data_IF_623328511739
#
_entry.id   IF_623328511739
#
_cell.length_a   1.000
_cell.length_b   1.000
_cell.length_c   1.000
_cell.angle_alpha   90.00
_cell.angle_beta   90.00
_cell.angle_gamma   90.00
#
_symmetry.space_group_name_H-M   'P 1'
#
loop_
_entity.id
_entity.type
_entity.pdbx_description
1 polymer ?
#
# COMPACT_ATOMS: atom_id res chain seq x y z
N UNK A 1 20.97 10.47 -18.27
CA UNK A 1 20.70 11.56 -18.07
C UNK A 1 21.51 11.88 -16.61
N UNK A 2 22.92 11.33 -16.45
CA UNK A 2 23.58 11.47 -15.39
C UNK A 2 22.98 10.79 -13.77
N UNK A 3 21.98 10.07 -13.96
CA UNK A 3 22.02 9.60 -12.53
C UNK A 3 22.01 8.10 -12.65
N UNK A 4 23.14 7.49 -11.44
CA UNK A 4 23.55 6.58 -10.76
C UNK A 4 23.20 6.37 -9.48
N UNK A 5 23.25 5.00 -9.18
CA UNK A 5 23.04 4.05 -7.74
C UNK A 5 24.67 3.63 -8.09
N UNK A 6 25.37 4.23 -6.58
CA UNK A 6 26.68 3.44 -6.03
C UNK A 6 26.34 2.28 -5.35
N UNK A 7 27.61 1.23 -4.88
CA UNK A 7 27.37 0.12 -4.52
C UNK A 7 26.49 0.30 -2.90
N UNK A 8 26.19 1.23 -2.86
CA UNK A 8 25.52 1.33 -1.27
C UNK A 8 23.95 1.94 -1.09
N UNK A 9 23.84 1.98 -2.37
CA UNK A 9 22.42 2.38 -2.52
C UNK A 9 21.87 3.85 -2.68
N UNK A 10 23.21 4.66 -2.25
CA UNK A 10 23.01 6.22 -2.84
C UNK A 10 22.77 6.52 -3.85
N UNK A 11 21.47 7.46 -4.24
CA UNK A 11 21.67 8.50 -5.53
C UNK A 11 22.50 9.33 -5.56
N UNK A 12 23.68 9.24 -6.91
CA UNK A 12 24.37 10.35 -7.28
C UNK A 12 24.40 11.03 -8.45
N UNK A 13 24.22 12.40 -8.86
CA UNK A 13 23.82 12.84 -10.30
C UNK A 13 25.40 13.80 -10.95
N UNK A 14 25.39 13.11 -11.75
CA UNK A 14 26.57 13.65 -12.29
C UNK A 14 26.25 14.59 -13.33
N UNK A 15 26.46 16.40 -12.88
CA UNK A 15 25.93 17.42 -13.76
C UNK A 15 26.36 17.63 -15.01
N UNK A 16 27.44 17.06 -15.24
CA UNK A 16 27.94 17.51 -16.32
C UNK A 16 27.15 16.73 -17.98
N UNK A 17 26.64 15.33 -17.27
CA UNK A 17 26.29 14.30 -18.10
C UNK A 17 24.64 14.72 -18.16
N UNK A 18 24.13 15.09 -17.01
CA UNK A 18 22.90 15.30 -17.50
C UNK A 18 22.55 17.41 -17.86
N UNK A 19 24.03 18.44 -17.62
CA UNK A 19 23.75 19.23 -19.05
C UNK A 19 23.61 19.27 -20.27
N UNK A 20 24.75 18.01 -21.27
CA UNK A 20 24.98 17.80 -22.16
C UNK A 20 23.63 16.73 -22.43
N UNK A 21 23.16 16.01 -21.65
CA UNK A 21 21.89 15.79 -22.03
C UNK A 21 20.22 16.53 -22.32
N UNK A 22 20.61 17.25 -21.59
CA UNK A 22 19.89 18.58 -21.92
C UNK A 22 20.16 19.42 -23.06
N UNK A 23 21.32 19.42 -23.10
CA UNK A 23 22.18 20.30 -23.97
C UNK A 23 21.45 19.84 -25.88
N UNK A 24 21.49 18.36 -25.90
CA UNK A 24 21.57 17.72 -26.50
C UNK A 24 19.89 17.42 -26.64
N UNK A 25 18.91 17.14 -26.08
CA UNK A 25 17.34 17.21 -26.27
C UNK A 25 17.10 17.81 -24.91
N UNK A 26 16.37 19.13 -25.16
CA UNK A 26 16.06 20.07 -23.82
C UNK A 26 14.44 19.13 -23.60
N UNK A 27 14.20 18.40 -24.08
CA UNK A 27 12.94 17.75 -23.81
C UNK A 27 13.45 16.18 -22.75
N UNK A 28 14.59 16.21 -22.96
CA UNK A 28 15.09 14.95 -22.16
C UNK A 28 14.29 14.74 -20.65
N UNK A 29 14.46 16.05 -20.13
CA UNK A 29 13.94 15.99 -18.24
C UNK A 29 12.24 15.25 -18.67
N UNK A 30 11.55 16.32 -19.25
CA UNK A 30 9.89 15.54 -19.33
C UNK A 30 9.85 14.43 -20.07
N UNK A 31 10.59 13.77 -20.29
CA UNK A 31 10.32 12.33 -20.49
C UNK A 31 10.94 11.60 -19.65
N UNK A 32 11.57 12.10 -18.63
CA UNK A 32 11.87 11.39 -17.73
C UNK A 32 11.13 11.05 -16.71
N UNK A 33 10.42 12.06 -16.33
CA UNK A 33 9.02 12.30 -15.45
C UNK A 33 7.73 11.82 -15.77
N UNK A 34 7.27 12.48 -17.53
CA UNK A 34 6.18 11.87 -17.92
C UNK A 34 6.27 10.35 -18.39
N UNK A 35 5.10 9.98 -18.77
CA UNK A 35 4.60 8.82 -19.41
C UNK A 35 5.31 8.78 -20.97
N UNK A 36 5.75 7.93 -21.91
CA UNK A 36 5.97 8.22 -23.18
C UNK A 36 5.73 6.75 -23.79
N UNK A 37 5.56 6.73 -25.44
CA UNK A 37 5.87 5.75 -25.98
C UNK A 37 6.33 6.11 -27.50
N UNK A 38 6.75 5.17 -27.63
CA UNK A 38 7.17 4.85 -29.25
C UNK A 38 6.41 4.50 -30.17
N UNK A 39 6.04 4.49 -31.54
CA UNK A 39 5.56 4.11 -31.89
C UNK A 39 6.26 3.55 -33.59
N UNK A 40 6.18 2.05 -34.38
CA UNK A 40 6.86 1.61 -35.29
C UNK A 40 6.28 2.13 -36.69
N UNK A 41 5.33 3.00 -36.67
CA UNK A 41 4.70 2.76 -37.93
C UNK A 41 4.27 4.56 -37.53
N UNK A 42 4.19 5.78 -38.47
CA UNK A 42 4.65 7.18 -38.55
C UNK A 42 2.93 7.29 -38.37
N UNK A 43 1.90 6.25 -39.17
CA UNK A 43 0.52 6.67 -39.38
C UNK A 43 0.07 6.51 -37.76
N UNK A 44 0.47 5.81 -36.78
CA UNK A 44 -0.22 5.92 -35.00
C UNK A 44 0.85 7.08 -34.24
N UNK A 45 -0.06 7.91 -33.71
CA UNK A 45 0.50 8.77 -32.87
C UNK A 45 -0.26 8.67 -31.65
N UNK A 46 1.00 8.43 -30.50
CA UNK A 46 0.64 8.01 -28.85
C UNK A 46 0.29 9.59 -28.52
N UNK A 47 -0.89 9.57 -27.60
CA UNK A 47 -2.04 10.51 -27.39
C UNK A 47 -1.79 10.61 -25.83
N UNK A 48 -2.17 9.50 -24.84
CA UNK A 48 -1.80 9.16 -23.38
C UNK A 48 -2.06 7.70 -23.15
N UNK A 49 -1.96 7.99 -21.69
CA UNK A 49 -2.67 6.25 -21.07
C UNK A 49 -2.53 6.60 -19.37
N UNK A 50 -3.56 5.28 -19.36
CA UNK A 50 -3.94 6.19 -18.11
C UNK A 50 -2.82 5.50 -16.94
N UNK A 51 -3.10 5.60 -15.26
CA UNK A 51 -2.37 4.93 -14.30
C UNK A 51 -2.29 3.42 -14.28
N UNK A 52 -3.40 2.37 -15.34
CA UNK A 52 -3.27 1.27 -15.04
C UNK A 52 -3.30 0.75 -16.29
N UNK A 53 -2.28 1.61 -17.16
CA UNK A 53 -1.59 1.20 -18.73
C UNK A 53 0.34 0.39 -17.84
N UNK A 54 -0.14 -0.66 -18.36
CA UNK A 54 1.29 -1.49 -17.88
C UNK A 54 2.41 -0.69 -19.04
N UNK A 55 3.33 -1.19 -18.52
CA UNK A 55 5.13 -0.74 -19.50
C UNK A 55 5.01 -2.12 -20.40
N UNK A 56 5.63 -1.52 -22.07
CA UNK A 56 5.73 -2.97 -22.91
C UNK A 56 4.93 -2.54 -24.15
N UNK A 57 5.38 -3.13 -24.78
CA UNK A 57 5.32 -3.23 -26.28
C UNK A 57 3.99 -3.85 -26.91
N UNK A 58 2.90 -3.52 -27.69
CA UNK A 58 1.67 -3.52 -27.93
C UNK A 58 1.38 -3.68 -29.50
N UNK A 59 1.27 -4.78 -30.32
CA UNK A 59 1.02 -4.56 -31.33
C UNK A 59 -0.53 -4.12 -31.38
N UNK A 60 -0.30 -2.92 -32.74
CA UNK A 60 -1.72 -2.47 -33.26
C UNK A 60 -2.06 -2.86 -34.29
N UNK A 61 -3.51 -3.29 -34.22
CA UNK A 61 -4.21 -3.98 -35.64
C UNK A 61 -5.45 -3.16 -35.97
N UNK A 62 -5.25 -2.27 -36.90
CA UNK A 62 -6.69 -1.55 -37.24
C UNK A 62 -7.76 -2.43 -38.17
N UNK A 63 -8.83 -2.82 -37.79
CA UNK A 63 -10.10 -3.35 -38.39
C UNK A 63 -10.68 -2.51 -39.75
N UNK A 64 -10.86 -1.66 -38.84
CA UNK A 64 -12.03 -0.44 -39.85
C UNK A 64 -11.14 0.84 -39.83
N UNK A 65 -10.83 1.41 -40.63
CA UNK A 65 -10.19 2.57 -41.14
C UNK A 65 -11.37 3.82 -40.31
N UNK A 66 -10.61 4.66 -39.49
CA UNK A 66 -11.94 5.69 -39.83
C UNK A 66 -11.60 6.63 -41.21
N UNK A 67 -12.48 7.09 -41.50
CA UNK A 67 -12.93 7.52 -42.82
C UNK A 67 -13.41 9.11 -42.94
N UNK A 68 -13.67 9.73 -41.25
CA UNK A 68 -14.40 11.21 -41.70
C UNK A 68 -14.98 11.24 -40.86
N UNK A 69 -16.27 10.00 -41.00
CA UNK A 69 -17.59 9.72 -40.63
C UNK A 69 -17.72 8.62 -39.56
N UNK A 70 -16.69 7.68 -39.65
CA UNK A 70 -17.06 6.62 -38.82
C UNK A 70 -16.44 6.40 -37.20
N UNK A 71 -16.44 5.63 -37.07
CA UNK A 71 -15.12 4.92 -35.81
C UNK A 71 -14.50 4.62 -36.21
N UNK A 72 -13.30 4.65 -35.54
CA UNK A 72 -12.00 3.62 -35.59
C UNK A 72 -12.27 2.10 -34.90
N UNK A 73 -12.53 1.13 -35.36
CA UNK A 73 -12.26 -0.28 -34.69
C UNK A 73 -10.86 -0.99 -34.71
N UNK A 74 -10.17 -1.86 -33.93
CA UNK A 74 -9.05 -2.33 -33.82
C UNK A 74 -8.88 -2.71 -32.76
N UNK A 75 -7.58 -3.68 -32.70
CA UNK A 75 -7.08 -4.63 -31.54
C UNK A 75 -5.58 -3.93 -31.35
N UNK A 76 -5.47 -4.27 -29.93
CA UNK A 76 -4.12 -4.01 -29.45
C UNK A 76 -3.86 -4.95 -29.05
N UNK A 77 -2.64 -5.90 -29.06
CA UNK A 77 -2.27 -7.14 -28.67
C UNK A 77 -3.70 -8.13 -28.94
N UNK A 78 -4.22 -8.01 -29.80
CA UNK A 78 -5.13 -9.23 -30.32
C UNK A 78 -6.68 -8.72 -29.45
N UNK A 79 -6.71 -7.83 -28.24
CA UNK A 79 -7.83 -7.40 -27.36
C UNK A 79 -8.63 -6.08 -28.55
N UNK A 80 -9.64 -6.60 -28.49
CA UNK A 80 -10.42 -4.82 -29.20
C UNK A 80 -10.46 -3.87 -28.02
N UNK A 81 -10.43 -3.08 -28.51
CA UNK A 81 -10.04 -1.58 -28.36
C UNK A 81 -11.50 -0.65 -28.77
N UNK A 82 -11.04 0.18 -27.61
CA UNK A 82 -12.67 1.04 -27.81
C UNK A 82 -12.01 2.35 -28.46
N UNK A 83 -13.42 2.33 -29.99
CA UNK A 83 -13.00 3.30 -30.90
C UNK A 83 -13.53 4.55 -30.63
N UNK A 84 -13.16 5.93 -30.93
CA UNK A 84 -13.64 7.20 -31.02
C UNK A 84 -13.03 8.27 -32.20
N UNK A 85 -13.62 8.77 -32.99
CA UNK A 85 -13.10 8.90 -34.12
C UNK A 85 -12.23 8.05 -35.23
N UNK A 86 -10.76 8.80 -35.05
CA UNK A 86 -9.30 8.02 -35.04
C UNK A 86 -8.54 7.64 -34.29
N UNK A 87 -9.70 8.03 -32.87
CA UNK A 87 -8.66 7.66 -31.52
C UNK A 87 -9.16 5.87 -31.13
N UNK A 88 -8.10 4.94 -30.64
CA UNK A 88 -8.28 4.04 -30.00
C UNK A 88 -7.83 3.74 -29.14
N UNK A 89 -8.38 3.18 -28.48
CA UNK A 89 -8.22 3.06 -26.33
C UNK A 89 -8.04 1.86 -26.01
N UNK A 90 -7.19 1.22 -25.03
CA UNK A 90 -7.11 0.12 -24.83
C UNK A 90 -8.43 -0.77 -23.74
N UNK A 91 -8.82 -1.46 -24.00
CA UNK A 91 -9.64 -2.14 -23.49
C UNK A 91 -9.36 -2.10 -21.75
N UNK A 92 -10.33 -2.07 -20.90
CA UNK A 92 -10.54 -2.21 -19.37
C UNK A 92 -9.78 -3.70 -18.56
N UNK A 93 -9.31 -3.80 -18.42
CA UNK A 93 -8.49 -4.85 -17.53
C UNK A 93 -7.58 -5.95 -18.60
N UNK A 94 -6.99 -5.30 -19.51
CA UNK A 94 -5.73 -5.78 -19.89
C UNK A 94 -4.92 -4.38 -19.72
N UNK A 95 -3.44 -5.39 -20.03
CA UNK A 95 -2.34 -4.46 -19.65
C UNK A 95 -2.38 -3.32 -20.52
N UNK A 96 -2.41 -3.15 -21.35
CA UNK A 96 -2.96 -1.86 -22.55
C UNK A 96 -3.78 -0.86 -22.18
N UNK A 97 -4.89 -1.21 -20.93
CA UNK A 97 -6.00 -0.58 -20.20
C UNK A 97 -5.86 1.24 -20.28
N UNK A 98 -7.09 2.10 -20.91
CA UNK A 98 -6.74 3.28 -21.10
C UNK A 98 -5.63 3.82 -21.93
N UNK A 99 -4.40 2.81 -22.73
CA UNK A 99 -3.36 3.51 -23.68
C UNK A 99 -4.14 4.10 -24.91
N UNK A 100 -3.72 5.12 -25.04
CA UNK A 100 -4.62 5.56 -26.20
C UNK A 100 -3.66 6.53 -27.94
N UNK A 101 -3.82 6.11 -28.54
CA UNK A 101 -3.19 6.48 -29.93
C UNK A 101 -4.54 7.31 -30.82
N UNK A 102 -3.91 7.92 -31.49
CA UNK A 102 -4.80 8.40 -33.37
C UNK A 102 -4.37 7.05 -34.10
N UNK A 103 -4.96 7.50 -35.03
CA UNK A 103 -4.35 6.71 -36.51
C UNK A 103 -5.04 7.57 -37.55
N UNK A 104 -3.32 7.46 -38.39
CA UNK A 104 -4.18 8.48 -39.59
C UNK A 104 -6.18 8.14 -40.23
N UNK A 105 -6.28 8.54 -41.17
CA UNK A 105 -7.28 8.45 -41.56
C UNK A 105 -7.18 7.66 -42.97
N UNK A 106 -7.85 7.05 -42.83
CA UNK A 106 -7.77 5.70 -44.09
C UNK A 106 -6.50 4.56 -43.80
N UNK A 107 -6.14 5.11 -42.97
CA UNK A 107 -5.01 3.61 -42.45
C UNK A 107 -5.76 2.39 -41.76
N UNK A 108 -5.66 1.27 -42.56
CA UNK A 108 -5.94 -0.15 -41.60
C UNK A 108 -5.05 -1.24 -42.08
N UNK A 109 -4.91 -2.46 -41.01
CA UNK A 109 -3.95 -3.60 -41.34
C UNK A 109 -3.20 -3.42 -40.04
N UNK A 110 -1.99 -4.19 -39.99
CA UNK A 110 -1.53 -4.16 -39.02
C UNK A 110 -0.49 -2.38 -39.29
N UNK A 111 -0.66 -1.88 -37.82
CA UNK A 111 0.50 -0.63 -37.57
C UNK A 111 1.29 -1.03 -37.07
N UNK A 112 2.44 -2.01 -37.02
CA UNK A 112 3.31 -1.78 -36.19
C UNK A 112 2.82 -2.54 -34.59
N UNK A 113 3.71 -1.82 -33.70
CA UNK A 113 3.70 -1.81 -32.81
C UNK A 113 3.60 -0.13 -31.99
N UNK A 114 3.37 -0.38 -30.71
CA UNK A 114 3.55 0.97 -29.47
C UNK A 114 4.07 0.24 -28.31
N UNK A 115 5.48 0.88 -28.47
CA UNK A 115 6.05 0.57 -26.76
C UNK A 115 6.06 1.75 -25.45
N UNK A 116 5.10 1.33 -25.01
CA UNK A 116 4.85 2.88 -23.88
C UNK A 116 5.94 2.70 -22.40
N UNK A 117 6.24 3.46 -21.95
CA UNK A 117 7.25 3.51 -20.93
C UNK A 117 6.42 4.26 -19.59
N UNK A 118 6.20 4.08 -18.18
CA UNK A 118 6.19 5.05 -17.24
C UNK A 118 7.09 6.29 -17.18
N UNK A 119 6.98 7.19 -16.84
CA UNK A 119 7.93 8.01 -16.13
C UNK A 119 7.98 7.92 -14.97
N UNK A 120 9.10 8.50 -13.95
CA UNK A 120 9.76 8.34 -13.01
C UNK A 120 8.78 9.26 -11.79
N UNK A 121 7.62 9.91 -12.27
CA UNK A 121 6.92 10.47 -12.05
C UNK A 121 5.70 9.19 -11.08
N UNK A 122 5.21 8.73 -12.41
CA UNK A 122 4.16 7.65 -12.27
C UNK A 122 4.82 6.23 -11.74
N UNK A 123 5.95 5.73 -11.64
CA UNK A 123 6.47 4.89 -11.27
C UNK A 123 7.09 5.13 -9.63
N UNK A 124 6.99 6.08 -9.37
CA UNK A 124 7.59 6.89 -7.98
C UNK A 124 5.79 6.59 -7.10
N UNK A 125 4.63 7.10 -7.57
CA UNK A 125 3.33 7.73 -7.31
C UNK A 125 2.83 5.71 -6.95
N UNK A 126 3.09 4.59 -8.18
CA UNK A 126 2.94 3.63 -8.08
C UNK A 126 3.66 2.87 -7.05
N UNK A 127 4.74 3.09 -6.82
CA UNK A 127 5.44 2.68 -5.66
C UNK A 127 4.92 2.90 -4.38
N UNK A 128 4.37 4.31 -4.04
CA UNK A 128 4.27 4.97 -2.55
C UNK A 128 2.51 4.45 -2.35
N UNK A 129 2.01 3.97 -3.73
CA UNK A 129 0.54 3.56 -3.26
C UNK A 129 0.98 1.96 -2.91
N UNK A 130 1.89 1.17 -3.26
CA UNK A 130 2.03 -0.11 -2.71
C UNK A 130 2.42 -0.25 -1.41
N UNK A 131 3.15 0.48 -0.89
CA UNK A 131 3.16 1.08 0.05
C UNK A 131 2.30 1.70 1.36
N UNK A 132 1.45 2.54 0.53
CA UNK A 132 0.13 3.02 1.52
C UNK A 132 -1.17 2.24 1.69
N UNK A 133 -1.46 1.88 0.45
CA UNK A 133 -2.42 1.40 0.16
C UNK A 133 -3.48 0.50 0.72
N UNK A 134 -4.64 -0.14 0.59
CA UNK A 134 -5.29 -1.12 1.54
C UNK A 134 -4.48 -2.39 1.25
N UNK A 135 -4.16 -3.23 1.77
CA UNK A 135 -3.00 -4.05 2.05
C UNK A 135 -1.66 -4.02 1.64
N UNK A 136 -1.42 -2.69 1.82
CA UNK A 136 0.28 -2.10 1.60
C UNK A 136 0.66 -2.77 3.15
N UNK A 137 2.05 -2.51 2.60
CA UNK A 137 3.01 -3.19 3.87
C UNK A 137 3.20 -2.24 4.98
N UNK A 138 3.11 -0.89 4.80
CA UNK A 138 2.77 -0.04 6.08
C UNK A 138 1.87 0.34 6.79
N UNK A 139 0.67 -0.16 6.10
CA UNK A 139 -1.06 -0.44 6.48
C UNK A 139 -1.02 -1.84 7.17
N UNK A 140 -0.76 -2.54 6.63
CA UNK A 140 -0.33 -4.11 7.12
C UNK A 140 0.46 -4.31 8.51
N UNK A 141 1.54 -3.43 8.40
CA UNK A 141 2.63 -3.26 9.80
C UNK A 141 1.66 -2.13 11.01
N UNK A 142 0.82 -1.42 10.26
CA UNK A 142 0.34 -0.73 11.33
C UNK A 142 -0.65 -1.68 12.16
N UNK A 143 -1.78 -2.02 11.25
CA UNK A 143 -2.40 -3.16 11.90
C UNK A 143 -1.94 -3.89 12.67
N UNK A 144 -0.93 -4.63 12.33
CA UNK A 144 -0.28 -5.81 13.03
C UNK A 144 0.12 -5.00 14.37
N UNK A 145 0.71 -3.67 14.57
CA UNK A 145 0.88 -2.96 16.08
C UNK A 145 -0.53 -3.02 16.53
N UNK A 146 -1.69 -2.62 16.19
CA UNK A 146 -2.92 -2.24 16.46
C UNK A 146 -3.37 -2.99 17.37
N UNK A 147 -3.17 -4.72 16.55
CA UNK A 147 -3.41 -5.84 17.17
C UNK A 147 -3.04 -5.94 18.32
N UNK A 148 -1.39 -6.20 18.32
CA UNK A 148 -0.70 -6.50 19.05
C UNK A 148 -1.05 -5.16 20.56
N UNK A 149 -1.25 -4.27 20.81
CA UNK A 149 -1.45 -3.31 21.53
C UNK A 149 -2.91 -3.73 22.18
N UNK A 150 -4.52 -4.16 21.01
CA UNK A 150 -5.18 -4.21 21.86
C UNK A 150 -4.97 -5.77 23.00
N UNK A 151 -4.06 -6.75 22.41
CA UNK A 151 -3.53 -7.92 23.06
C UNK A 151 -3.11 -7.74 24.48
N UNK A 152 -2.41 -6.77 24.73
CA UNK A 152 -1.63 -6.27 25.84
C UNK A 152 -2.37 -5.51 26.71
N UNK A 153 -3.49 -4.72 26.20
CA UNK A 153 -4.28 -4.19 26.59
C UNK A 153 -5.50 -5.05 27.19
N UNK A 154 -5.83 -5.68 26.77
CA UNK A 154 -6.31 -7.16 27.43
C UNK A 154 -5.62 -8.29 28.30
N UNK A 155 -4.31 -8.41 28.16
CA UNK A 155 -3.27 -8.95 29.25
C UNK A 155 -3.25 -8.31 30.53
N UNK A 156 -3.60 -6.72 30.53
CA UNK A 156 -2.94 -5.90 31.45
C UNK A 156 -4.79 -6.06 32.51
N UNK A 157 -5.64 -5.90 31.40
CA UNK A 157 -6.92 -6.28 32.62
C UNK A 157 -6.94 -7.38 33.07
N UNK A 158 -6.45 -8.77 32.33
CA UNK A 158 -6.90 -10.08 33.22
C UNK A 158 -5.78 -9.83 34.48
N UNK A 159 -4.91 -9.17 33.96
CA UNK A 159 -3.62 -9.26 35.25
C UNK A 159 -4.47 -8.29 36.88
N UNK A 160 -5.08 -7.12 36.13
CA UNK A 160 -5.48 -6.49 37.08
C UNK A 160 -6.96 -7.28 38.06
N UNK A 161 -7.45 -8.07 37.36
CA UNK A 161 -9.00 -8.42 37.76
C UNK A 161 -7.77 -9.56 38.66
N UNK A 162 -6.95 -10.29 38.41
CA UNK A 162 -6.36 -10.87 38.92
C UNK A 162 -5.63 -10.76 40.80
N UNK A 163 -5.06 -9.13 40.60
CA UNK A 163 -4.50 -8.45 41.66
C UNK A 163 -5.85 -8.78 42.33
N UNK A 164 -7.02 -7.83 42.21
CA UNK A 164 -8.31 -7.21 42.72
C UNK A 164 -8.55 -8.63 43.40
N UNK A 165 -8.25 -9.75 42.78
CA UNK A 165 -9.06 -11.28 43.54
C UNK A 165 -8.17 -11.75 44.60
N UNK A 166 -6.63 -11.28 44.31
CA UNK A 166 -5.88 -11.66 45.00
C UNK A 166 -6.07 -10.62 46.49
N UNK A 167 -5.94 -9.47 46.10
CA UNK A 167 -6.19 -8.45 47.35
C UNK A 167 -7.87 -8.86 48.07
N UNK A 168 -8.97 -9.13 47.11
CA UNK A 168 -9.57 -9.38 48.11
C UNK A 168 -9.48 -10.92 49.21
N UNK A 169 -8.77 -11.59 48.38
CA UNK A 169 -8.59 -13.09 49.59
C UNK A 169 -7.55 -12.66 50.50
N UNK A 170 -6.50 -11.86 50.49
CA UNK A 170 -5.53 -11.72 51.57
C UNK A 170 -6.56 -10.54 52.74
N UNK A 171 -6.94 -9.62 51.88
CA UNK A 171 -8.25 -8.99 53.03
C UNK A 171 -9.20 -9.71 54.54
N UNK A 172 -9.58 -10.76 53.42
CA UNK A 172 -10.68 -12.29 53.81
C UNK A 172 -9.92 -12.72 55.05
N UNK A 173 -8.65 -12.86 54.48
CA UNK A 173 -7.81 -14.00 55.35
C UNK A 173 -7.13 -13.05 57.06
N UNK A 174 -6.92 -11.66 56.36
CA UNK A 174 -6.68 -10.94 57.42
C UNK A 174 -7.70 -10.70 58.69
N UNK A 175 -9.20 -10.14 57.71
CA UNK A 175 -10.28 -10.59 58.68
C UNK A 175 -10.86 -11.48 59.50
N UNK A 176 -10.22 -12.72 58.63
CA UNK A 176 -10.68 -13.95 59.94
C UNK A 176 -9.40 -13.95 60.80
N UNK A 177 -8.17 -13.46 60.60
CA UNK A 177 -6.77 -13.98 61.34
C UNK A 177 -7.33 -12.98 62.36
N UNK A 178 -7.87 -11.50 62.65
CA UNK A 178 -8.01 -10.84 63.86
C UNK A 178 -9.75 -11.00 64.38
N UNK A 179 -10.36 -11.53 64.01
CA UNK A 179 -11.60 -12.27 64.28
C UNK A 179 -10.51 -13.46 65.35
N UNK A 180 -9.76 -14.55 64.78
CA UNK A 180 -9.26 -15.47 65.46
C UNK A 180 -8.47 -15.01 66.73
N UNK A 181 -7.97 -14.20 66.45
CA UNK A 181 -7.09 -13.66 67.30
C UNK A 181 -8.27 -13.01 68.62
N UNK A 182 -9.01 -12.09 68.21
CA UNK A 182 -9.83 -11.46 69.55
C UNK A 182 -10.78 -12.77 69.97
N UNK A 183 -10.81 -13.51 69.65
CA UNK A 183 -11.58 -14.55 70.33
C UNK A 183 -11.31 -15.55 71.11
N UNK A 184 -9.58 -15.72 70.64
CA UNK A 184 -8.97 -16.17 71.23
C UNK A 184 -8.17 -15.47 73.07
N UNK A 185 -7.88 -14.12 72.81
CA UNK A 185 -7.82 -13.20 73.63
C UNK A 185 -9.02 -13.44 74.74
N UNK A 186 -10.20 -13.24 74.17
CA UNK A 186 -11.63 -13.48 75.01
C UNK A 186 -11.52 -14.51 75.61
N UNK A 187 -11.48 -16.14 75.03
CA UNK A 187 -11.23 -16.92 75.58
C UNK A 187 -9.98 -17.25 76.84
N UNK A 188 -8.57 -16.47 76.48
CA UNK A 188 -7.96 -16.19 77.51
C UNK A 188 -8.41 -15.16 78.72
N UNK A 189 -9.05 -14.44 78.63
CA UNK A 189 -9.32 -13.40 79.80
C UNK A 189 -10.54 -14.29 80.49
N UNK A 190 -11.29 -14.78 79.92
CA UNK A 190 -12.43 -16.20 80.72
C UNK A 190 -11.86 -17.07 81.35
N UNK A 191 -10.12 -17.59 80.70
CA UNK A 191 -9.84 -18.90 81.13
C UNK A 191 -9.17 -17.94 82.57
N UNK A 192 -8.69 -16.73 82.29
CA UNK A 192 -7.80 -16.12 83.72
C UNK A 192 -8.64 -15.95 84.99
N UNK A 193 -10.55 -15.63 84.70
CA UNK A 193 -11.43 -14.83 85.24
C UNK A 193 -12.05 -16.18 86.46
N UNK A 194 -11.62 -17.61 85.58
CA UNK A 194 -11.84 -18.84 86.55
C UNK A 194 -10.84 -19.42 87.35
N UNK A 195 -9.29 -19.44 86.42
CA UNK A 195 -8.62 -19.36 87.91
C UNK A 195 -8.48 -18.81 88.79
N UNK A 196 -8.91 -17.46 88.21
CA UNK A 196 -8.84 -16.80 89.73
C UNK A 196 -9.93 -17.16 90.62
N UNK A 197 -11.24 -17.20 90.22
CA UNK A 197 -12.41 -17.66 90.93
C UNK A 197 -11.91 -19.10 91.50
N UNK A 198 -11.15 -19.75 91.39
CA UNK A 198 -11.00 -21.28 91.97
C UNK A 198 -9.50 -20.95 92.88
N UNK A 199 -8.96 -19.89 92.88
CA UNK A 199 -8.09 -19.82 93.96
C UNK A 199 -8.58 -18.80 94.96
N UNK A 200 -9.53 -19.14 95.26
CA UNK A 200 -10.23 -18.43 96.53
C UNK A 200 -11.26 -19.90 97.14
#
# INVERSE_FOLDING_TARGET
IGLSFDKDGVLSLNKSKLDSAVAADPSILEKVFTNTATTTDARVKYLGASNMTQEGTYAVNVSTAYDGSNTIAGTINGVAGTGVGNVLTGATGNASEGLQFSVVQGASGNMGSITFSKGLAERLSDWIGSLTDEGGSLVSRTDGLTSRKSRLDDQEDRINLRLEQVEKRYRAQFTALDSMLASMQQTSSYLSQQLAALAK
#
